data_IF_622245663897
#
_entry.id   IF_622245663897
#
_cell.length_a   1.000
_cell.length_b   1.000
_cell.length_c   1.000
_cell.angle_alpha   90.00
_cell.angle_beta   90.00
_cell.angle_gamma   90.00
#
_symmetry.space_group_name_H-M   'P 1'
#
loop_
_entity.id
_entity.type
_entity.pdbx_description
1 polymer ?
#
# COMPACT_ATOMS: atom_id res chain seq x y z
N UNK A 1 -18.84 50.09 -9.32
CA UNK A 1 -19.43 48.95 -8.26
C UNK A 1 -18.06 48.17 -8.35
N UNK A 2 -17.28 47.52 -6.94
CA UNK A 2 -16.80 46.47 -7.13
C UNK A 2 -17.09 45.05 -7.66
N UNK A 3 -16.46 44.02 -8.01
CA UNK A 3 -17.47 42.90 -8.66
C UNK A 3 -17.16 42.08 -7.16
N UNK A 4 -17.75 40.61 -7.45
CA UNK A 4 -17.17 39.76 -6.40
C UNK A 4 -16.68 38.76 -6.60
N UNK A 5 -16.21 38.27 -5.59
CA UNK A 5 -15.23 36.93 -5.41
C UNK A 5 -16.21 35.59 -4.62
N UNK A 6 -15.63 34.52 -5.16
CA UNK A 6 -16.45 33.70 -4.77
C UNK A 6 -15.01 32.47 -4.47
N UNK A 7 -14.56 32.02 -2.96
CA UNK A 7 -13.91 31.63 -3.17
C UNK A 7 -14.54 29.72 -2.53
N UNK A 8 -14.24 29.24 -3.78
CA UNK A 8 -14.81 27.97 -4.36
C UNK A 8 -13.80 26.78 -3.93
N UNK A 9 -14.57 25.46 -3.08
CA UNK A 9 -14.01 24.25 -3.07
C UNK A 9 -13.89 23.62 -4.57
N UNK A 10 -13.11 22.72 -5.10
CA UNK A 10 -13.04 22.39 -5.98
C UNK A 10 -12.73 20.62 -5.77
N UNK A 11 -13.14 20.15 -4.06
CA UNK A 11 -13.12 18.35 -3.89
C UNK A 11 -11.86 18.30 -4.06
N UNK A 12 -11.65 17.06 -3.98
CA UNK A 12 -10.27 16.15 -3.77
C UNK A 12 -9.64 15.96 -5.36
N UNK A 13 -9.91 16.12 -6.00
CA UNK A 13 -9.29 15.68 -7.70
C UNK A 13 -10.70 15.61 -8.78
N UNK A 14 -11.04 14.78 -8.65
CA UNK A 14 -11.94 14.36 -10.15
C UNK A 14 -12.97 15.65 -9.98
N UNK A 15 -13.58 15.68 -11.21
CA UNK A 15 -14.29 16.52 -11.28
C UNK A 15 -15.72 16.98 -11.22
N UNK A 16 -16.09 15.35 -11.32
CA UNK A 16 -17.49 15.02 -10.82
C UNK A 16 -17.46 15.34 -9.05
N UNK A 17 -16.78 15.20 -8.88
CA UNK A 17 -16.60 15.82 -7.37
C UNK A 17 -17.04 17.35 -6.17
N UNK A 18 -17.80 17.95 -7.78
CA UNK A 18 -17.85 19.50 -7.73
C UNK A 18 -19.32 19.60 -6.96
N UNK A 19 -19.69 20.42 -6.23
CA UNK A 19 -20.88 20.96 -5.64
C UNK A 19 -21.51 21.52 -7.41
N UNK A 20 -22.93 21.20 -6.97
CA UNK A 20 -23.59 21.68 -8.16
C UNK A 20 -23.69 23.01 -8.08
N UNK A 21 -23.10 24.41 -6.41
CA UNK A 21 -23.32 25.54 -6.10
C UNK A 21 -22.12 25.99 -6.58
N UNK A 22 -20.75 25.11 -6.86
CA UNK A 22 -19.29 25.45 -7.39
C UNK A 22 -19.39 25.44 -8.86
N UNK A 23 -20.30 24.54 -9.68
CA UNK A 23 -20.65 24.60 -11.37
C UNK A 23 -21.29 25.35 -11.77
N UNK A 24 -22.39 25.95 -10.88
CA UNK A 24 -23.06 27.45 -11.56
C UNK A 24 -22.43 28.92 -11.18
N UNK A 25 -21.70 28.55 -10.14
CA UNK A 25 -20.58 29.86 -10.14
C UNK A 25 -19.72 29.99 -11.23
N UNK A 26 -18.38 28.88 -11.31
CA UNK A 26 -17.86 28.73 -12.51
C UNK A 26 -18.01 28.97 -13.74
N UNK A 27 -19.62 28.51 -14.43
CA UNK A 27 -20.17 28.89 -15.44
C UNK A 27 -20.24 30.64 -15.40
N UNK A 28 -20.60 31.19 -14.53
CA UNK A 28 -21.07 32.93 -14.48
C UNK A 28 -19.95 33.66 -14.16
N UNK A 29 -18.24 32.61 -14.04
CA UNK A 29 -17.06 33.54 -13.67
C UNK A 29 -16.14 34.79 -14.81
N UNK A 30 -15.73 35.74 -14.45
CA UNK A 30 -15.22 36.26 -15.54
C UNK A 30 -13.54 36.02 -15.46
N UNK A 31 -13.23 35.79 -14.59
CA UNK A 31 -12.05 35.40 -13.83
C UNK A 31 -12.32 34.23 -12.85
N UNK A 32 -11.08 33.31 -13.27
CA UNK A 32 -10.94 31.84 -12.66
C UNK A 32 -9.57 31.99 -12.04
N UNK A 33 -8.72 32.19 -10.55
CA UNK A 33 -8.01 32.01 -10.56
C UNK A 33 -7.67 30.94 -9.48
N UNK A 34 -6.78 29.66 -9.96
CA UNK A 34 -7.01 28.57 -9.73
C UNK A 34 -5.54 27.48 -8.93
N UNK A 35 -6.07 27.02 -7.79
CA UNK A 35 -4.36 26.17 -7.45
C UNK A 35 -4.26 25.09 -8.65
N UNK A 36 -2.93 24.73 -8.24
CA UNK A 36 -1.62 23.61 -9.48
C UNK A 36 -2.25 22.22 -9.58
N UNK A 37 -3.49 22.33 -8.60
CA UNK A 37 -3.51 20.31 -8.35
C UNK A 37 -4.91 20.00 -8.25
N UNK A 38 -5.75 21.34 -9.77
CA UNK A 38 -7.20 21.22 -9.77
C UNK A 38 -7.15 20.34 -11.04
N UNK A 39 -7.77 19.80 -11.35
CA UNK A 39 -7.98 19.21 -12.91
C UNK A 39 -8.64 19.87 -13.60
N UNK A 40 -8.09 19.92 -14.68
CA UNK A 40 -8.59 20.25 -15.97
C UNK A 40 -9.72 20.26 -16.59
N UNK A 41 -10.25 18.76 -16.15
CA UNK A 41 -11.75 18.93 -16.73
C UNK A 41 -12.69 19.65 -15.70
N UNK A 42 -12.40 20.50 -14.22
CA UNK A 42 -13.13 20.90 -13.66
C UNK A 42 -13.02 22.70 -14.25
N UNK A 43 -11.90 23.09 -14.85
CA UNK A 43 -12.12 23.91 -15.48
C UNK A 43 -13.15 24.34 -17.04
N UNK A 44 -13.24 23.17 -17.37
CA UNK A 44 -13.88 23.15 -18.84
C UNK A 44 -15.58 24.15 -18.41
N UNK A 45 -16.50 24.08 -16.92
CA UNK A 45 -16.90 24.58 -16.26
C UNK A 45 -17.39 26.31 -16.29
N UNK A 46 -16.38 26.58 -16.68
CA UNK A 46 -15.71 28.24 -17.12
C UNK A 46 -15.14 28.51 -17.83
N UNK A 47 -15.71 28.18 -18.94
CA UNK A 47 -15.62 28.19 -20.15
C UNK A 47 -15.13 29.81 -20.85
N UNK A 48 -16.39 30.61 -20.60
CA UNK A 48 -16.31 32.45 -20.74
C UNK A 48 -15.11 32.91 -20.10
N UNK A 49 -14.69 32.04 -18.87
CA UNK A 49 -13.61 32.79 -17.95
C UNK A 49 -12.01 33.09 -17.83
N UNK A 50 -11.68 33.98 -18.63
CA UNK A 50 -10.41 34.13 -18.00
C UNK A 50 -9.55 33.49 -16.99
N UNK A 51 -8.82 32.21 -17.34
CA UNK A 51 -8.11 31.44 -16.37
C UNK A 51 -6.51 31.67 -16.19
N UNK A 52 -6.64 31.70 -14.89
CA UNK A 52 -5.16 32.25 -14.42
C UNK A 52 -4.63 31.19 -13.11
N UNK A 53 -3.17 30.40 -13.56
CA UNK A 53 -3.07 29.28 -12.48
C UNK A 53 -2.45 30.37 -11.41
N UNK A 54 -2.53 29.76 -10.26
CA UNK A 54 -1.78 30.52 -9.20
C UNK A 54 -0.81 29.58 -8.24
N UNK A 55 -0.34 28.39 -9.10
CA UNK A 55 0.66 27.23 -8.68
C UNK A 55 2.01 28.08 -8.88
N UNK A 56 2.71 27.50 -7.71
CA UNK A 56 4.05 27.91 -7.81
C UNK A 56 4.65 27.43 -8.80
N UNK A 57 5.52 28.06 -9.92
CA UNK A 57 6.49 27.90 -10.77
C UNK A 57 7.77 27.15 -9.94
N UNK A 58 8.34 25.93 -10.89
CA UNK A 58 9.67 25.40 -10.04
C UNK A 58 10.75 26.70 -9.82
N UNK A 59 10.91 26.73 -8.59
CA UNK A 59 12.07 27.73 -8.08
C UNK A 59 10.96 29.26 -7.54
N UNK A 60 10.20 29.21 -7.81
CA UNK A 60 9.58 30.66 -6.69
C UNK A 60 8.88 30.52 -5.34
N UNK A 61 8.85 31.31 -5.03
CA UNK A 61 8.18 31.38 -3.38
C UNK A 61 6.64 32.16 -3.86
N UNK A 62 5.82 31.10 -3.57
CA UNK A 62 4.18 31.43 -3.69
C UNK A 62 4.20 32.75 -2.45
N UNK A 63 3.88 33.99 -2.75
CA UNK A 63 3.33 35.22 -2.54
C UNK A 63 1.93 35.06 -2.02
N UNK A 64 1.73 34.56 -1.04
CA UNK A 64 0.05 35.00 -0.74
C UNK A 64 -0.50 35.83 -0.91
N UNK A 65 0.25 37.26 -0.51
CA UNK A 65 0.46 38.28 -1.19
C UNK A 65 -0.10 38.84 -2.22
N UNK A 66 -0.05 38.22 -3.77
CA UNK A 66 0.35 37.86 -5.01
C UNK A 66 -1.19 37.61 -5.64
N UNK A 67 -1.44 36.18 -5.01
CA UNK A 67 -2.74 35.77 -4.85
C UNK A 67 -3.73 36.70 -4.42
N UNK A 68 -3.74 37.57 -3.40
CA UNK A 68 -4.72 37.88 -2.58
C UNK A 68 -4.78 39.69 -3.67
N UNK A 69 -4.07 40.09 -3.85
CA UNK A 69 -3.90 41.03 -4.73
C UNK A 69 -4.40 41.29 -6.11
N UNK A 70 -4.09 39.54 -6.65
CA UNK A 70 -4.67 39.40 -8.15
C UNK A 70 -6.66 39.37 -7.82
N UNK A 71 -6.72 38.59 -6.95
CA UNK A 71 -8.44 38.65 -6.61
C UNK A 71 -9.11 40.07 -6.81
N UNK A 72 -7.88 40.86 -5.51
CA UNK A 72 -8.74 41.73 -5.11
C UNK A 72 -8.46 42.83 -6.49
N UNK A 73 -7.59 43.17 -7.47
CA UNK A 73 -7.33 43.75 -8.83
C UNK A 73 -8.60 43.58 -9.94
N UNK A 74 -8.42 42.24 -9.77
CA UNK A 74 -10.07 41.86 -10.93
C UNK A 74 -11.21 41.96 -10.29
N UNK A 75 -11.29 42.13 -8.80
CA UNK A 75 -12.66 42.28 -8.60
C UNK A 75 -12.80 44.34 -8.61
N UNK A 76 -11.97 44.86 -8.49
CA UNK A 76 -12.22 46.04 -8.50
C UNK A 76 -12.63 46.54 -10.07
N UNK A 77 -12.18 45.77 -11.04
CA UNK A 77 -12.97 46.24 -12.30
C UNK A 77 -14.36 45.20 -12.53
N UNK A 78 -14.69 45.14 -11.62
CA UNK A 78 -16.09 45.44 -11.19
C UNK A 78 -16.69 43.61 -11.55
N UNK A 79 -15.42 42.59 -12.18
CA UNK A 79 -15.72 41.56 -12.35
C UNK A 79 -16.34 40.29 -11.22
N UNK A 80 -16.66 38.93 -11.54
CA UNK A 80 -17.06 37.92 -10.80
C UNK A 80 -16.08 37.40 -11.16
N UNK A 81 -15.39 37.04 -10.05
CA UNK A 81 -14.07 36.32 -9.74
C UNK A 81 -13.63 35.44 -9.26
N UNK A 82 -13.63 34.19 -9.57
CA UNK A 82 -13.63 32.69 -8.78
C UNK A 82 -11.82 32.49 -8.30
N UNK A 83 -12.05 31.91 -6.96
CA UNK A 83 -10.72 31.40 -6.66
C UNK A 83 -11.10 30.23 -6.42
N UNK A 84 -10.47 29.26 -7.36
CA UNK A 84 -10.90 27.92 -7.49
C UNK A 84 -9.61 27.38 -6.39
N UNK A 85 -10.36 26.39 -5.63
CA UNK A 85 -9.11 25.93 -4.57
C UNK A 85 -9.27 24.34 -4.35
N UNK A 86 -7.91 23.57 -3.81
CA UNK A 86 -8.16 22.08 -4.13
C UNK A 86 -8.67 21.79 -2.58
N UNK A 87 -9.54 20.43 -2.64
CA UNK A 87 -10.37 20.28 -1.18
C UNK A 87 -11.92 21.08 -1.00
N UNK A 88 -11.80 21.82 0.40
CA UNK A 88 -12.29 22.62 0.79
C UNK A 88 -11.37 24.46 0.83
N UNK A 89 -11.98 25.49 1.08
CA UNK A 89 -11.31 26.53 0.81
C UNK A 89 -11.37 26.91 2.44
N UNK A 90 -11.53 26.32 3.30
CA UNK A 90 -11.47 26.73 4.82
C UNK A 90 -10.44 25.75 5.35
N UNK A 91 -10.52 24.00 5.14
CA UNK A 91 -9.44 22.89 5.49
C UNK A 91 -8.38 23.43 4.89
N UNK A 92 -7.49 24.02 6.20
CA UNK A 92 -6.03 23.97 5.57
C UNK A 92 -5.82 24.85 4.37
N UNK A 93 -6.64 25.37 3.65
CA UNK A 93 -6.55 26.00 2.40
C UNK A 93 -6.49 27.80 2.48
N UNK A 94 -5.78 28.09 3.64
CA UNK A 94 -5.39 29.58 3.47
C UNK A 94 -7.07 30.21 3.18
N UNK A 95 -8.25 29.97 3.20
CA UNK A 95 -9.27 30.37 2.59
C UNK A 95 -9.73 31.71 3.60
N UNK A 96 -9.59 31.44 4.67
CA UNK A 96 -9.79 32.55 5.89
C UNK A 96 -8.98 33.85 5.62
N UNK A 97 -7.70 34.18 5.04
CA UNK A 97 -6.49 34.67 5.05
C UNK A 97 -7.11 35.42 3.52
N UNK A 98 -7.52 34.45 2.55
CA UNK A 98 -8.04 35.61 1.59
C UNK A 98 -9.42 36.23 1.40
N UNK A 99 -10.46 35.90 2.66
CA UNK A 99 -11.54 36.13 2.81
C UNK A 99 -11.07 37.42 3.54
N UNK A 100 -10.69 37.36 4.71
CA UNK A 100 -9.93 38.74 5.85
C UNK A 100 -9.56 40.11 4.77
N UNK A 101 -8.96 39.40 4.17
CA UNK A 101 -7.49 40.52 3.28
C UNK A 101 -8.76 41.08 1.95
N UNK A 102 -10.21 40.90 1.80
CA UNK A 102 -10.85 41.23 0.43
C UNK A 102 -11.75 41.76 1.21
N UNK A 103 -12.31 40.93 2.48
CA UNK A 103 -13.39 42.14 3.40
C UNK A 103 -12.91 43.52 4.08
N UNK A 104 -11.67 43.21 4.27
CA UNK A 104 -10.97 44.93 4.63
C UNK A 104 -11.05 45.73 3.75
N UNK A 105 -10.93 45.55 2.61
CA UNK A 105 -11.04 46.33 1.29
C UNK A 105 -12.32 46.30 0.85
N UNK A 106 -13.56 46.25 1.20
CA UNK A 106 -14.73 46.26 0.91
C UNK A 106 -15.69 45.16 -0.10
N UNK A 107 -14.73 44.37 -0.22
CA UNK A 107 -14.86 43.24 -1.23
C UNK A 107 -15.94 42.49 -1.00
N UNK A 108 -16.80 42.21 -1.74
CA UNK A 108 -18.17 41.07 -1.29
C UNK A 108 -17.30 39.99 -1.67
N UNK A 109 -17.13 38.78 -0.60
CA UNK A 109 -16.87 37.60 -0.41
C UNK A 109 -18.19 36.66 -0.29
N UNK A 110 -17.86 35.41 -0.92
CA UNK A 110 -19.12 34.47 -0.71
C UNK A 110 -17.86 33.04 -0.43
N UNK A 111 -18.43 32.56 0.50
CA UNK A 111 -17.48 31.19 0.47
C UNK A 111 -18.38 29.58 0.06
N UNK A 112 -17.88 29.08 -0.82
CA UNK A 112 -18.59 27.84 -1.29
C UNK A 112 -17.55 26.97 -0.87
N UNK A 113 -18.44 25.76 -0.06
CA UNK A 113 -17.45 24.79 0.35
C UNK A 113 -17.45 23.54 -0.72
N UNK A 114 -16.25 22.81 -0.35
CA UNK A 114 -16.00 21.65 -1.80
C UNK A 114 -15.58 20.35 -0.25
N UNK A 115 -15.88 19.12 -1.13
CA UNK A 115 -15.33 18.04 -0.40
C UNK A 115 -13.83 18.34 -0.20
N UNK A 116 -13.30 18.42 1.02
CA UNK A 116 -12.13 18.26 1.52
C UNK A 116 -11.25 16.66 1.56
N UNK A 117 -10.80 16.80 0.72
CA UNK A 117 -9.69 15.35 0.45
C UNK A 117 -9.50 14.40 2.05
N UNK A 118 -9.53 15.52 3.25
CA UNK A 118 -9.58 14.67 4.34
C UNK A 118 -10.77 13.57 4.91
N UNK A 119 -11.73 13.98 4.29
CA UNK A 119 -13.39 13.18 4.33
C UNK A 119 -12.98 12.71 3.20
N UNK A 120 -12.66 13.24 2.68
CA UNK A 120 -13.59 12.29 0.97
C UNK A 120 -12.61 11.58 0.03
N UNK A 121 -11.23 11.44 -0.03
CA UNK A 121 -10.33 10.60 0.04
C UNK A 121 -10.26 9.53 0.73
N UNK A 122 -10.06 9.18 2.06
CA UNK A 122 -10.61 7.77 3.15
C UNK A 122 -11.79 7.13 2.64
N UNK A 123 -13.20 7.88 2.46
CA UNK A 123 -14.43 7.42 2.17
C UNK A 123 -14.27 6.64 0.43
N UNK A 124 -13.59 7.36 -0.49
CA UNK A 124 -13.44 6.64 -1.58
C UNK A 124 -12.69 5.36 -1.96
N UNK A 125 -11.68 5.27 -0.97
CA UNK A 125 -10.99 4.11 -0.44
C UNK A 125 -11.16 3.27 0.25
N UNK A 126 -12.99 3.67 0.94
CA UNK A 126 -13.82 2.84 1.66
C UNK A 126 -13.21 2.59 3.06
N UNK A 127 -12.67 3.63 4.15
CA UNK A 127 -12.11 3.78 5.04
C UNK A 127 -13.21 4.97 5.39
N UNK A 128 -14.40 4.45 6.66
CA UNK A 128 -15.14 4.98 7.09
C UNK A 128 -14.01 5.85 8.33
N UNK A 129 -13.98 7.61 8.43
CA UNK A 129 -13.36 7.29 9.31
C UNK A 129 -14.16 7.71 10.76
N UNK A 130 -15.25 7.64 10.85
CA UNK A 130 -16.23 7.13 11.78
C UNK A 130 -16.77 5.71 12.38
N UNK A 131 -16.54 4.99 12.99
CA UNK A 131 -17.42 3.56 13.22
C UNK A 131 -17.63 3.34 14.89
N UNK A 132 -19.16 2.94 14.83
CA UNK A 132 -20.05 2.60 15.93
C UNK A 132 -19.49 1.75 16.92
N UNK A 133 -18.61 1.74 17.84
CA UNK A 133 -17.89 1.11 18.42
C UNK A 133 -16.69 0.91 18.76
N UNK A 134 -15.86 1.78 17.22
CA UNK A 134 -14.18 1.95 16.77
C UNK A 134 -14.27 3.11 16.85
N UNK A 135 -14.83 4.20 16.46
CA UNK A 135 -14.37 5.37 16.39
C UNK A 135 -15.32 6.47 16.57
N UNK A 136 -15.33 7.02 17.38
CA UNK A 136 -16.07 8.44 17.91
C UNK A 136 -15.52 9.31 17.78
N UNK A 137 -14.23 9.80 17.86
CA UNK A 137 -13.96 11.27 17.55
C UNK A 137 -12.55 11.36 16.31
N UNK A 138 -12.79 12.13 15.33
CA UNK A 138 -12.24 12.32 14.24
C UNK A 138 -10.77 13.73 14.87
N UNK A 139 -9.70 13.29 14.37
CA UNK A 139 -9.06 14.69 14.07
C UNK A 139 -8.38 14.77 13.06
N UNK A 140 -8.39 15.99 12.46
CA UNK A 140 -7.59 16.15 11.06
C UNK A 140 -6.49 17.36 11.50
N UNK A 141 -5.23 16.84 10.91
CA UNK A 141 -4.19 17.95 11.06
C UNK A 141 -3.42 18.33 9.49
N UNK A 142 -2.14 19.05 9.29
CA UNK A 142 -1.76 19.01 8.69
C UNK A 142 -0.10 18.30 8.36
N UNK A 143 0.56 17.95 7.95
CA UNK A 143 1.77 17.56 7.62
C UNK A 143 2.71 18.78 7.28
N UNK A 144 2.12 19.60 6.86
CA UNK A 144 2.72 20.87 6.45
C UNK A 144 3.65 21.78 8.11
N UNK A 145 4.40 22.20 7.64
CA UNK A 145 4.95 23.25 9.23
C UNK A 145 5.23 24.43 8.30
N UNK A 146 3.82 25.26 9.29
CA UNK A 146 3.94 26.72 9.20
C UNK A 146 5.91 27.20 9.46
N UNK A 147 6.51 28.13 8.81
CA UNK A 147 7.81 28.45 9.65
C UNK A 147 8.11 28.54 10.90
N UNK A 148 9.11 27.81 11.56
CA UNK A 148 9.06 28.73 13.20
C UNK A 148 8.56 28.45 13.71
N UNK A 149 7.29 27.25 13.68
CA UNK A 149 6.49 26.74 14.74
C UNK A 149 6.76 25.59 15.08
N UNK A 150 6.93 25.06 16.31
CA UNK A 150 7.29 23.18 16.66
C UNK A 150 5.77 23.14 16.91
N UNK A 151 4.53 22.03 15.85
CA UNK A 151 3.56 22.17 16.37
C UNK A 151 3.07 20.53 17.39
N UNK A 152 3.19 20.93 18.39
CA UNK A 152 2.95 19.58 19.32
C UNK A 152 1.48 19.25 19.15
N UNK A 153 1.23 18.17 18.73
CA UNK A 153 -0.01 16.94 18.77
C UNK A 153 -0.47 16.92 20.13
N UNK A 154 -1.56 17.16 20.52
CA UNK A 154 -1.81 16.38 21.76
C UNK A 154 -3.72 15.82 21.63
N UNK A 155 -4.33 15.34 22.43
CA UNK A 155 -5.56 14.77 22.37
C UNK A 155 -6.21 14.31 21.08
N UNK A 156 -5.47 13.66 20.29
CA UNK A 156 -5.53 13.12 19.60
C UNK A 156 -7.28 12.16 19.40
N UNK A 157 -8.06 11.76 18.83
CA UNK A 157 -9.15 11.06 18.69
C UNK A 157 -8.90 9.62 18.18
N UNK A 158 -9.30 9.16 17.82
CA UNK A 158 -9.42 7.43 17.25
C UNK A 158 -9.11 7.39 15.94
N UNK A 159 -9.63 7.84 14.83
CA UNK A 159 -9.28 8.45 14.03
C UNK A 159 -8.65 9.48 13.54
N UNK A 160 -7.36 9.66 12.97
CA UNK A 160 -6.60 10.96 12.65
C UNK A 160 -5.95 10.71 10.98
N UNK A 161 -6.45 11.65 10.55
CA UNK A 161 -6.46 12.37 9.11
C UNK A 161 -5.61 13.69 9.03
N UNK A 162 -4.42 13.10 8.27
CA UNK A 162 -3.38 14.02 7.99
C UNK A 162 -3.39 14.30 6.35
N UNK A 163 -3.58 15.48 6.23
CA UNK A 163 -3.42 16.22 4.93
C UNK A 163 -1.51 16.79 4.57
N UNK A 164 -1.20 16.58 3.62
CA UNK A 164 -0.11 16.87 2.97
C UNK A 164 1.25 15.93 3.89
N UNK A 165 0.41 14.37 3.94
CA UNK A 165 1.97 13.92 5.12
C UNK A 165 2.90 13.76 3.98
N UNK A 166 3.09 13.80 2.94
CA UNK A 166 4.11 13.08 2.37
C UNK A 166 5.26 13.55 2.24
N UNK A 167 5.34 14.69 2.14
CA UNK A 167 7.13 15.35 2.37
C UNK A 167 7.94 14.90 3.74
N UNK A 168 7.28 14.98 4.65
CA UNK A 168 7.48 14.77 6.19
C UNK A 168 6.64 13.34 7.21
N UNK A 169 6.68 12.72 6.21
CA UNK A 169 5.68 11.52 6.43
C UNK A 169 6.65 11.01 7.87
N UNK A 170 7.95 10.62 7.75
CA UNK A 170 8.75 10.19 8.87
C UNK A 170 8.65 10.76 10.48
N UNK A 171 8.46 12.43 10.25
CA UNK A 171 8.81 13.39 11.09
C UNK A 171 6.99 13.50 11.84
N UNK A 172 6.28 12.78 11.02
CA UNK A 172 5.01 12.82 11.09
C UNK A 172 4.57 11.39 11.92
N UNK A 173 5.14 10.57 11.48
CA UNK A 173 5.30 8.91 12.17
C UNK A 173 5.67 9.19 13.56
N UNK A 174 6.96 10.04 14.05
CA UNK A 174 7.24 10.19 14.98
C UNK A 174 6.35 11.11 16.03
N UNK A 175 5.92 11.81 15.36
CA UNK A 175 5.10 12.75 16.45
C UNK A 175 4.02 12.24 16.54
N UNK A 176 2.95 11.54 16.20
CA UNK A 176 2.20 10.65 16.47
C UNK A 176 2.24 9.22 17.51
N UNK A 177 3.52 9.20 17.41
CA UNK A 177 3.98 8.15 18.70
C UNK A 177 4.24 8.83 19.85
N UNK A 178 4.82 10.23 19.80
CA UNK A 178 5.38 11.17 20.99
C UNK A 178 3.78 11.43 21.63
N UNK A 179 2.77 11.33 20.52
CA UNK A 179 1.29 11.79 20.78
C UNK A 179 0.68 10.60 21.59
N UNK A 180 0.98 9.61 21.43
CA UNK A 180 0.47 8.34 22.20
C UNK A 180 -0.36 7.20 21.34
N UNK A 181 0.06 7.22 19.93
CA UNK A 181 -0.28 6.39 18.72
C UNK A 181 0.70 5.55 18.70
N UNK A 182 0.56 4.27 18.97
CA UNK A 182 1.01 3.00 18.48
C UNK A 182 1.59 2.44 17.60
N UNK A 183 3.53 2.34 17.23
CA UNK A 183 4.08 1.56 16.17
C UNK A 183 3.01 0.23 15.64
N UNK A 184 2.11 0.11 16.47
CA UNK A 184 1.68 -0.79 15.98
C UNK A 184 -0.13 -0.57 15.52
N UNK A 185 -0.35 0.53 15.83
CA UNK A 185 -1.42 1.31 14.89
C UNK A 185 -1.90 1.29 13.54
N UNK A 186 -2.75 0.60 13.37
CA UNK A 186 -3.26 0.46 11.76
C UNK A 186 -3.34 1.74 11.43
N UNK A 187 -2.45 1.94 9.89
CA UNK A 187 -2.55 3.19 9.22
C UNK A 187 -2.95 2.66 7.50
N UNK A 188 -3.12 3.59 6.77
CA UNK A 188 -3.74 3.91 5.26
C UNK A 188 -2.80 4.78 4.71
N UNK A 189 -1.98 5.19 3.32
CA UNK A 189 -1.75 5.93 3.03
C UNK A 189 -2.15 6.14 1.58
N UNK A 190 -2.83 7.18 1.57
CA UNK A 190 -3.52 7.02 0.09
C UNK A 190 -3.07 8.17 -0.97
N UNK A 191 -2.49 8.02 -1.90
CA UNK A 191 -1.48 8.95 -2.51
C UNK A 191 -1.96 9.11 -3.93
N UNK A 192 -2.68 10.51 -4.74
CA UNK A 192 -2.85 11.08 -5.51
C UNK A 192 -4.54 10.39 -5.20
N UNK A 193 -4.99 10.60 -4.36
CA UNK A 193 -6.73 10.11 -3.78
C UNK A 193 -7.70 10.74 -5.02
N UNK A 194 -8.60 9.97 -5.38
CA UNK A 194 -10.06 10.63 -6.33
C UNK A 194 -9.03 10.82 -7.46
N UNK A 195 -8.31 10.44 -7.90
CA UNK A 195 -8.12 10.44 -9.39
C UNK A 195 -7.83 8.80 -9.81
N UNK A 196 -7.35 8.75 -11.20
CA UNK A 196 -6.77 7.91 -11.73
C UNK A 196 -5.52 6.66 -11.52
N UNK A 197 -4.78 7.44 -11.00
CA UNK A 197 -3.37 7.27 -10.52
C UNK A 197 -3.19 7.14 -9.08
N UNK A 198 -4.72 6.85 -8.16
CA UNK A 198 -5.13 6.62 -6.73
C UNK A 198 -4.13 5.67 -6.61
N UNK A 199 -2.94 5.63 -4.90
CA UNK A 199 -3.14 4.18 -4.56
C UNK A 199 -3.02 4.55 -3.23
N UNK A 200 -2.97 2.88 -2.56
CA UNK A 200 -3.43 2.47 -1.22
C UNK A 200 -2.42 1.94 -0.47
N UNK A 201 -1.81 2.10 0.36
CA UNK A 201 -0.85 1.07 0.89
C UNK A 201 -1.60 1.58 2.91
N UNK A 202 -2.09 0.02 3.04
CA UNK A 202 -2.15 -0.20 4.13
C UNK A 202 -1.01 -0.97 4.95
N UNK A 203 -0.94 -0.48 6.24
CA UNK A 203 0.42 -0.86 7.21
C UNK A 203 -0.05 -0.55 8.35
N UNK A 204 1.20 -1.01 9.28
CA UNK A 204 1.35 0.03 10.74
C UNK A 204 1.81 1.10 10.43
N UNK A 205 1.38 2.10 11.86
CA UNK A 205 2.33 3.25 11.68
C UNK A 205 3.83 3.14 11.39
N UNK A 206 4.64 2.37 12.73
CA UNK A 206 5.92 2.12 12.24
C UNK A 206 6.48 1.60 11.00
N UNK A 207 5.67 1.17 10.04
CA UNK A 207 5.92 0.64 8.82
C UNK A 207 5.71 1.61 7.58
N UNK A 208 4.82 1.95 7.94
CA UNK A 208 4.46 3.28 6.66
C UNK A 208 5.24 3.95 5.93
N UNK A 209 6.14 4.35 6.40
CA UNK A 209 7.67 4.86 5.76
C UNK A 209 7.80 4.28 5.09
N UNK A 210 8.83 2.69 5.44
CA UNK A 210 10.21 1.87 4.87
C UNK A 210 8.43 1.46 3.25
N UNK A 211 7.57 1.30 3.60
CA UNK A 211 5.89 0.24 2.82
C UNK A 211 5.93 1.74 1.59
N UNK A 212 5.54 3.25 1.83
CA UNK A 212 5.20 3.82 0.68
C UNK A 212 6.86 4.02 0.67
N UNK A 213 7.65 4.31 1.19
CA UNK A 213 8.79 4.18 -0.18
C UNK A 213 9.15 3.26 -1.01
N UNK A 214 9.27 1.78 -1.02
CA UNK A 214 8.85 0.69 -1.30
C UNK A 214 8.41 0.58 -2.68
N UNK A 215 6.83 0.98 -2.17
CA UNK A 215 5.74 1.31 -3.30
C UNK A 215 6.17 2.74 -3.72
N UNK A 216 6.72 3.45 -4.08
CA UNK A 216 7.37 4.61 -4.92
C UNK A 216 6.09 5.71 -4.73
N UNK A 217 5.51 5.81 -3.58
CA UNK A 217 4.05 6.20 -3.54
C UNK A 217 4.89 8.14 -3.36
N UNK A 218 3.69 9.12 -3.50
CA UNK A 218 4.64 10.84 -4.00
C UNK A 218 2.79 11.60 -3.48
N UNK A 219 3.49 12.78 -3.48
CA UNK A 219 2.63 13.84 -3.41
C UNK A 219 1.35 13.74 -4.27
N UNK A 220 0.06 14.64 -4.48
CA UNK A 220 -0.04 14.55 -2.82
C UNK A 220 -0.47 13.29 -2.42
N UNK A 221 -0.87 13.30 -0.47
CA UNK A 221 -1.46 12.23 0.05
C UNK A 221 -1.70 12.15 0.98
N UNK A 222 -2.76 11.51 1.50
CA UNK A 222 -3.51 12.30 2.97
C UNK A 222 -3.06 10.52 3.61
N UNK A 223 -2.79 10.39 4.94
CA UNK A 223 -2.22 9.81 5.90
C UNK A 223 -3.66 9.51 7.11
N UNK A 224 -4.17 8.08 6.96
CA UNK A 224 -5.59 8.05 8.09
C UNK A 224 -4.52 6.60 9.25
N UNK A 225 -5.19 7.46 9.96
CA UNK A 225 -4.38 6.30 11.49
C UNK A 225 -5.85 6.10 12.07
N UNK A 226 -5.50 5.11 12.42
CA UNK A 226 -6.81 4.29 13.33
C UNK A 226 -7.36 2.93 13.38
N UNK A 227 -8.15 2.48 14.15
CA UNK A 227 -8.58 0.80 14.06
C UNK A 227 -9.62 0.54 12.78
N UNK A 228 -10.01 2.02 12.62
CA UNK A 228 -11.00 2.20 11.45
C UNK A 228 -10.44 1.53 9.85
N UNK A 229 -9.19 1.75 9.84
CA UNK A 229 -8.28 1.00 8.78
C UNK A 229 -8.33 -0.68 8.76
N UNK A 230 -8.12 -1.16 9.82
CA UNK A 230 -8.52 -2.91 10.06
C UNK A 230 -9.40 -3.12 9.24
N UNK A 231 -10.95 -2.69 9.02
CA UNK A 231 -11.52 -2.54 7.88
C UNK A 231 -11.71 -2.71 6.59
N UNK A 232 -10.40 -2.89 6.30
CA UNK A 232 -9.81 -2.87 4.67
C UNK A 232 -9.09 -4.57 4.70
N UNK A 233 -8.94 -5.11 5.64
CA UNK A 233 -8.65 -6.34 5.85
C UNK A 233 -9.51 -7.36 6.11
N UNK A 234 -10.58 -6.91 6.45
CA UNK A 234 -12.03 -7.68 6.56
C UNK A 234 -12.58 -8.90 5.68
N UNK A 235 -12.10 -9.94 5.42
CA UNK A 235 -12.52 -11.18 4.69
C UNK A 235 -13.71 -11.22 4.85
N UNK A 236 -14.99 -10.79 5.11
CA UNK A 236 -16.05 -11.93 5.77
C UNK A 236 -16.58 -11.51 4.58
N UNK A 237 -16.98 -12.43 3.62
CA UNK A 237 -17.89 -12.39 2.72
C UNK A 237 -16.98 -12.39 1.44
N UNK A 238 -16.01 -11.89 1.58
CA UNK A 238 -15.11 -11.45 0.11
C UNK A 238 -14.88 -12.79 -0.66
N UNK A 239 -14.83 -12.34 -1.67
CA UNK A 239 -13.71 -13.95 -2.36
C UNK A 239 -12.45 -13.67 -2.43
N UNK A 240 -11.47 -14.45 -2.22
CA UNK A 240 -9.79 -14.46 -2.07
C UNK A 240 -9.30 -14.98 -2.99
N UNK A 241 -8.77 -14.47 -4.00
CA UNK A 241 -7.92 -15.71 -4.22
C UNK A 241 -6.06 -15.72 -4.48
N UNK A 242 -5.94 -16.63 -4.98
CA UNK A 242 -4.66 -17.07 -3.94
C UNK A 242 -4.39 -17.89 -5.33
N UNK A 243 -3.22 -18.06 -5.44
CA UNK A 243 -2.23 -18.96 -6.89
C UNK A 243 -1.61 -19.82 -5.87
N UNK A 244 -1.59 -21.00 -5.68
CA UNK A 244 -0.68 -22.04 -4.66
C UNK A 244 -0.28 -23.65 -5.50
N UNK A 245 0.58 -24.15 -4.99
CA UNK A 245 1.34 -25.55 -5.36
C UNK A 245 -0.04 -26.46 -4.49
N UNK A 246 -0.17 -27.40 -5.29
CA UNK A 246 -1.10 -28.66 -4.82
C UNK A 246 -1.34 -28.79 -3.52
N UNK A 247 -0.41 -29.06 -2.95
CA UNK A 247 0.36 -29.44 -1.57
C UNK A 247 -0.77 -28.30 0.01
N UNK A 248 -0.43 -26.95 -0.88
CA UNK A 248 -0.80 -25.81 0.07
C UNK A 248 -2.13 -25.38 -0.23
N UNK A 249 -2.92 -25.58 -1.34
CA UNK A 249 -4.45 -25.21 -1.87
C UNK A 249 -5.39 -25.93 -0.08
N UNK A 250 -4.84 -27.00 -0.21
CA UNK A 250 -5.94 -27.36 1.82
C UNK A 250 -6.20 -26.40 2.19
N UNK A 251 -4.78 -25.76 2.90
CA UNK A 251 -4.39 -25.41 3.93
C UNK A 251 -5.02 -23.85 3.98
N UNK A 252 -4.49 -23.18 2.57
CA UNK A 252 -5.05 -21.80 2.38
C UNK A 252 -6.34 -21.66 2.22
N UNK A 253 -6.97 -22.65 1.58
CA UNK A 253 -8.66 -22.96 0.95
C UNK A 253 -8.99 -22.48 2.83
N UNK A 254 -8.54 -23.58 3.76
CA UNK A 254 -9.13 -23.49 5.37
C UNK A 254 -8.71 -22.28 6.05
N UNK A 255 -7.56 -21.37 6.00
CA UNK A 255 -7.04 -20.05 6.62
C UNK A 255 -8.07 -19.36 5.47
N UNK A 256 -8.19 -19.03 4.85
CA UNK A 256 -9.34 -18.38 4.43
C UNK A 256 -10.87 -18.40 4.73
N UNK A 257 -11.40 -19.35 4.62
CA UNK A 257 -12.75 -20.02 5.27
C UNK A 257 -12.39 -19.26 6.63
N UNK A 258 -11.80 -20.04 7.12
CA UNK A 258 -11.82 -19.33 9.07
C UNK A 258 -11.76 -18.05 9.04
N UNK A 259 -11.27 -16.96 8.65
CA UNK A 259 -11.54 -15.38 8.11
C UNK A 259 -12.60 -15.09 7.55
N UNK A 260 -13.18 -15.68 7.45
CA UNK A 260 -15.29 -15.98 6.88
C UNK A 260 -14.51 -15.52 5.09
N UNK A 261 -14.18 -15.41 5.13
CA UNK A 261 -13.93 -15.35 2.98
C UNK A 261 -13.83 -16.39 2.09
N UNK A 262 -14.53 -16.15 0.86
CA UNK A 262 -14.80 -17.18 0.48
C UNK A 262 -13.49 -17.30 -0.82
N UNK A 263 -12.89 -18.88 -0.69
CA UNK A 263 -11.70 -18.92 -1.01
C UNK A 263 -11.69 -19.59 -2.94
N UNK A 264 -10.67 -18.47 -3.50
CA UNK A 264 -10.54 -19.08 -4.55
C UNK A 264 -9.62 -19.39 -5.36
N UNK A 265 -9.09 -20.28 -4.79
CA UNK A 265 -7.48 -20.58 -4.72
C UNK A 265 -7.53 -21.89 -6.15
N UNK A 266 -6.43 -20.77 -7.03
CA UNK A 266 -5.47 -21.72 -7.87
C UNK A 266 -4.62 -22.50 -8.00
N UNK A 267 -4.57 -23.58 -8.57
CA UNK A 267 -3.66 -24.99 -8.50
C UNK A 267 -2.73 -24.61 -9.76
N UNK A 268 -1.46 -24.12 -9.53
CA UNK A 268 -0.46 -23.36 -10.58
C UNK A 268 0.55 -24.28 -10.65
N UNK A 269 0.93 -25.17 -9.82
CA UNK A 269 2.34 -26.80 -10.05
C UNK A 269 1.89 -27.82 -8.92
N UNK A 270 2.83 -28.46 -9.04
CA UNK A 270 3.48 -29.30 -8.49
C UNK A 270 4.71 -29.39 -7.89
N UNK A 271 4.76 -29.90 -6.63
CA UNK A 271 6.10 -29.37 -6.20
C UNK A 271 6.88 -31.21 -6.19
N UNK A 272 7.62 -31.35 -6.78
CA UNK A 272 8.49 -32.96 -6.85
C UNK A 272 9.50 -32.88 -6.44
N UNK A 273 9.84 -33.95 -5.36
CA UNK A 273 11.71 -33.45 -4.77
C UNK A 273 12.35 -34.17 -5.47
N UNK A 274 12.92 -33.93 -5.70
CA UNK A 274 14.17 -33.88 -6.63
C UNK A 274 15.30 -35.39 -6.06
N UNK A 275 14.71 -36.59 -6.06
CA UNK A 275 15.06 -37.70 -4.89
C UNK A 275 16.45 -37.91 -5.34
N UNK A 276 17.20 -37.71 -6.55
CA UNK A 276 18.11 -38.55 -7.37
C UNK A 276 19.45 -37.66 -6.44
N UNK A 277 19.48 -36.18 -6.45
CA UNK A 277 19.80 -35.33 -5.69
C UNK A 277 20.05 -35.66 -4.06
N UNK A 278 18.82 -35.64 -3.67
CA UNK A 278 18.27 -36.11 -2.35
C UNK A 278 18.99 -36.95 -1.78
N UNK A 279 19.15 -38.40 -2.53
CA UNK A 279 19.99 -39.40 -1.80
C UNK A 279 21.34 -39.23 -2.05
N UNK A 280 22.19 -38.65 -3.00
CA UNK A 280 22.93 -38.51 -3.10
C UNK A 280 23.95 -38.04 -2.03
N UNK A 281 23.00 -36.50 -1.35
CA UNK A 281 23.69 -35.68 -0.74
C UNK A 281 23.08 -36.39 0.95
N UNK A 282 22.72 -37.58 0.67
CA UNK A 282 21.70 -38.08 2.24
C UNK A 282 23.16 -39.24 2.85
N UNK A 283 23.95 -39.38 1.89
CA UNK A 283 25.64 -40.32 2.05
C UNK A 283 26.29 -39.15 1.99
N UNK A 284 26.16 -37.78 2.40
CA UNK A 284 27.33 -37.07 2.36
C UNK A 284 27.34 -36.92 4.00
N UNK A 285 28.37 -36.14 4.64
CA UNK A 285 28.85 -36.17 5.84
C UNK A 285 28.45 -34.46 6.28
N UNK A 286 27.06 -34.20 7.05
CA UNK A 286 26.84 -33.18 7.71
C UNK A 286 26.61 -32.56 8.67
N UNK A 287 27.05 -31.50 8.80
CA UNK A 287 26.44 -31.19 10.55
C UNK A 287 25.30 -30.51 10.67
N UNK A 288 25.18 -29.50 9.39
CA UNK A 288 23.92 -28.69 9.64
C UNK A 288 23.27 -28.86 8.12
N UNK A 289 22.13 -28.88 8.64
CA UNK A 289 21.21 -28.63 7.31
C UNK A 289 20.37 -27.53 7.30
N UNK A 290 20.74 -26.54 6.40
CA UNK A 290 20.08 -25.43 6.00
C UNK A 290 18.82 -25.46 4.82
N UNK A 291 17.56 -25.25 5.52
CA UNK A 291 16.19 -25.17 4.40
C UNK A 291 15.61 -23.56 4.24
N UNK A 292 15.79 -23.46 2.82
CA UNK A 292 15.23 -22.05 2.43
C UNK A 292 13.89 -21.85 2.52
N UNK A 293 13.34 -23.15 2.34
CA UNK A 293 11.63 -23.35 2.12
C UNK A 293 10.77 -24.34 3.04
N UNK A 294 9.39 -24.18 2.98
CA UNK A 294 8.44 -25.10 3.45
C UNK A 294 9.27 -26.40 2.62
N UNK A 295 9.13 -26.50 1.23
CA UNK A 295 8.68 -27.44 0.50
C UNK A 295 10.41 -28.22 0.61
N UNK A 296 11.30 -27.65 0.23
CA UNK A 296 12.52 -28.44 1.09
C UNK A 296 12.81 -29.16 2.34
N UNK A 297 12.31 -28.73 3.15
CA UNK A 297 11.78 -29.52 4.23
C UNK A 297 10.98 -30.56 4.07
N UNK A 298 9.63 -30.64 3.87
CA UNK A 298 9.06 -31.36 3.00
C UNK A 298 9.41 -32.52 1.94
N UNK A 299 10.38 -31.85 1.27
CA UNK A 299 10.93 -32.97 0.38
C UNK A 299 12.28 -33.66 0.93
N UNK A 300 13.31 -33.07 1.17
CA UNK A 300 14.39 -34.09 2.64
C UNK A 300 13.99 -35.07 3.54
N UNK A 301 12.68 -34.76 4.37
CA UNK A 301 12.51 -35.24 5.07
C UNK A 301 12.35 -37.01 5.01
N UNK A 302 12.11 -37.44 3.56
CA UNK A 302 12.11 -38.91 3.07
C UNK A 302 13.92 -39.31 3.20
N UNK A 303 14.79 -38.81 3.36
CA UNK A 303 15.71 -38.62 3.16
C UNK A 303 17.01 -38.32 3.84
N UNK A 304 16.37 -37.71 4.99
CA UNK A 304 17.12 -36.82 6.14
C UNK A 304 16.31 -37.55 7.55
N UNK A 305 17.22 -38.28 8.58
CA UNK A 305 16.61 -38.02 9.83
C UNK A 305 17.43 -36.59 10.63
N UNK A 306 16.57 -35.73 10.33
CA UNK A 306 17.14 -34.01 11.23
C UNK A 306 17.23 -34.31 12.53
N UNK A 307 16.84 -35.17 13.24
CA UNK A 307 17.21 -35.36 14.56
C UNK A 307 19.42 -35.59 14.83
N UNK A 308 19.49 -36.05 13.74
CA UNK A 308 20.93 -36.09 13.48
C UNK A 308 21.73 -34.58 13.36
N UNK A 309 21.19 -33.71 12.67
CA UNK A 309 21.57 -32.07 12.41
C UNK A 309 21.61 -31.37 12.94
N UNK A 310 22.25 -30.07 13.00
CA UNK A 310 21.86 -28.86 13.41
C UNK A 310 21.05 -28.43 12.21
N UNK A 311 19.91 -27.48 12.54
CA UNK A 311 18.31 -26.88 11.79
C UNK A 311 18.48 -25.52 12.03
N UNK A 312 19.12 -24.81 10.67
CA UNK A 312 18.51 -23.63 10.15
C UNK A 312 17.81 -23.39 9.12
N UNK A 313 16.35 -22.97 9.45
CA UNK A 313 15.28 -22.26 9.04
C UNK A 313 15.38 -20.51 8.51
N UNK A 314 15.23 -20.58 7.06
CA UNK A 314 15.41 -18.95 6.59
C UNK A 314 14.03 -17.75 7.61
N UNK A 315 12.56 -18.73 7.92
CA UNK A 315 11.97 -18.09 8.41
C UNK A 315 10.95 -18.80 9.34
N UNK A 316 10.00 -17.95 9.71
CA UNK A 316 9.27 -18.75 10.65
C UNK A 316 8.13 -19.74 10.15
N UNK A 317 8.34 -19.59 9.08
CA UNK A 317 6.81 -20.78 8.45
C UNK A 317 7.93 -22.13 8.04
N UNK A 318 9.09 -21.88 7.60
CA UNK A 318 10.41 -23.72 7.56
C UNK A 318 10.55 -23.67 8.85
N UNK A 319 10.43 -22.75 10.26
CA UNK A 319 10.69 -23.50 11.53
C UNK A 319 9.08 -24.00 12.12
N UNK A 320 8.40 -23.56 11.49
CA UNK A 320 6.78 -24.27 12.01
C UNK A 320 6.90 -25.88 11.05
N UNK A 321 7.29 -25.93 10.12
CA UNK A 321 6.92 -26.98 9.43
C UNK A 321 7.99 -28.37 9.83
N UNK A 322 9.55 -27.35 10.54
CA UNK A 322 9.93 -28.11 11.00
C UNK A 322 9.91 -28.79 12.88
N UNK A 323 9.29 -28.19 13.22
CA UNK A 323 8.09 -28.19 14.57
C UNK A 323 7.14 -29.40 14.45
N UNK A 324 5.98 -29.37 13.46
CA UNK A 324 5.36 -29.82 13.03
C UNK A 324 5.58 -31.46 13.11
N UNK A 325 6.96 -31.28 12.50
CA UNK A 325 7.80 -32.84 12.36
C UNK A 325 8.70 -33.23 13.40
N UNK A 326 8.65 -32.92 14.81
CA UNK A 326 8.84 -32.75 16.11
C UNK A 326 10.43 -32.05 15.90
N UNK A 327 11.05 -31.28 15.81
CA UNK A 327 11.88 -30.98 15.48
C UNK A 327 11.97 -29.14 16.47
N UNK A 328 12.15 -28.72 18.05
CA UNK A 328 11.84 -28.09 18.52
C UNK A 328 13.15 -27.06 18.18
N UNK A 329 14.55 -27.87 18.06
CA UNK A 329 16.06 -26.74 18.71
C UNK A 329 16.04 -26.07 16.85
N UNK A 330 15.68 -24.91 16.21
CA UNK A 330 15.45 -24.77 15.06
C UNK A 330 16.01 -23.22 15.09
N UNK A 331 17.10 -22.94 14.69
CA UNK A 331 17.88 -21.63 14.66
C UNK A 331 17.53 -21.07 13.10
N UNK A 332 16.95 -19.67 13.30
CA UNK A 332 16.19 -18.55 12.37
C UNK A 332 17.02 -16.99 12.31
N UNK A 333 17.14 -17.27 11.36
CA UNK A 333 17.92 -15.08 11.40
C UNK A 333 16.90 -14.34 12.03
N UNK A 334 17.36 -13.10 12.46
CA UNK A 334 16.40 -11.75 13.08
C UNK A 334 15.82 -11.42 11.34
N UNK A 335 16.82 -11.14 10.29
CA UNK A 335 15.97 -10.99 9.39
C UNK A 335 15.64 -12.25 8.33
N UNK A 336 15.01 -12.74 7.68
CA UNK A 336 14.10 -13.98 7.46
C UNK A 336 14.55 -13.95 5.86
N UNK A 337 15.51 -13.75 5.19
CA UNK A 337 15.98 -13.82 4.10
C UNK A 337 17.30 -14.68 3.74
N UNK A 338 17.84 -14.51 2.79
CA UNK A 338 19.25 -15.31 2.69
C UNK A 338 20.24 -14.62 3.33
N UNK A 339 20.16 -13.36 3.25
CA UNK A 339 21.74 -12.51 3.83
C UNK A 339 21.37 -12.59 5.25
N UNK A 340 20.18 -12.58 6.09
CA UNK A 340 19.83 -12.65 7.62
C UNK A 340 20.50 -14.23 7.57
N UNK A 341 20.34 -15.17 7.09
CA UNK A 341 20.82 -16.57 7.10
C UNK A 341 22.20 -16.37 7.19
N UNK A 342 22.97 -15.90 5.91
CA UNK A 342 24.63 -15.50 5.91
C UNK A 342 25.11 -15.16 6.86
N UNK A 343 24.23 -14.02 7.71
CA UNK A 343 24.77 -13.43 8.62
C UNK A 343 24.49 -14.51 10.09
N UNK A 344 23.53 -15.21 10.09
CA UNK A 344 23.69 -16.00 11.59
C UNK A 344 24.89 -17.25 11.20
N UNK A 345 25.02 -17.50 10.43
CA UNK A 345 26.07 -18.86 9.80
C UNK A 345 27.69 -17.77 10.11
N UNK A 346 27.58 -16.77 9.71
CA UNK A 346 29.07 -16.05 10.48
C UNK A 346 29.20 -16.23 12.21
N UNK A 347 30.62 -16.26 12.46
CA UNK A 347 30.85 -16.57 13.75
C UNK A 347 30.42 -17.55 14.62
N UNK A 348 29.92 -18.95 13.78
CA UNK A 348 29.46 -19.98 15.53
C UNK A 348 29.93 -21.13 14.36
N UNK A 349 30.79 -22.28 14.74
CA UNK A 349 31.10 -23.31 14.42
C UNK A 349 29.99 -24.30 13.78
N UNK A 350 29.55 -24.33 12.35
CA UNK A 350 28.34 -24.83 12.10
C UNK A 350 28.64 -26.15 11.24
N UNK A 351 30.15 -26.69 10.86
CA UNK A 351 30.99 -27.93 10.74
C UNK A 351 30.20 -27.72 9.05
N UNK A 352 30.01 -29.00 9.24
CA UNK A 352 29.90 -28.98 7.29
C UNK A 352 28.39 -28.82 6.90
N UNK A 353 27.78 -28.04 5.85
CA UNK A 353 26.38 -27.09 5.55
C UNK A 353 25.88 -27.55 4.64
N UNK A 354 24.77 -28.48 4.64
CA UNK A 354 24.11 -28.27 3.45
C UNK A 354 22.87 -27.57 3.22
N UNK A 355 23.03 -27.11 2.45
CA UNK A 355 21.86 -26.09 1.94
C UNK A 355 20.76 -26.88 0.88
N UNK A 356 19.35 -26.33 1.63
CA UNK A 356 18.26 -27.02 0.75
C UNK A 356 17.44 -25.73 -0.41
N UNK A 357 17.91 -25.75 -1.19
CA UNK A 357 17.15 -24.19 -2.42
C UNK A 357 15.84 -24.67 -3.12
N UNK A 358 15.47 -23.56 -3.01
CA UNK A 358 14.36 -23.20 -4.40
C UNK A 358 15.24 -23.39 -5.72
N UNK A 359 14.77 -24.43 -7.03
CA UNK A 359 14.84 -23.86 -8.08
C UNK A 359 14.44 -22.75 -8.85
N UNK A 360 14.10 -21.84 -8.22
CA UNK A 360 13.52 -20.75 -8.46
C UNK A 360 14.53 -19.39 -7.46
N UNK A 361 15.13 -20.24 -6.96
CA UNK A 361 16.23 -19.14 -6.11
C UNK A 361 17.89 -18.41 -6.99
N UNK A 362 17.90 -17.38 -7.61
CA UNK A 362 19.13 -17.31 -8.04
C UNK A 362 20.42 -17.38 -7.35
N UNK A 363 20.09 -16.57 -6.18
CA UNK A 363 21.51 -16.78 -5.15
C UNK A 363 21.80 -18.34 -4.42
N UNK A 364 23.19 -18.44 -4.04
CA UNK A 364 23.67 -19.38 -3.54
C UNK A 364 23.97 -18.86 -2.42
N UNK A 365 24.12 -19.52 -1.06
CA UNK A 365 24.59 -19.90 -0.06
C UNK A 365 26.06 -20.29 0.02
N UNK A 366 26.84 -18.97 -0.01
CA UNK A 366 28.07 -19.21 0.38
C UNK A 366 28.80 -19.90 1.66
N UNK A 367 29.67 -20.75 1.56
CA UNK A 367 30.35 -21.83 2.44
C UNK A 367 29.47 -23.10 3.06
N UNK A 368 28.45 -23.10 1.83
CA UNK A 368 27.66 -23.93 2.04
C UNK A 368 27.25 -25.23 0.86
N UNK A 369 27.72 -26.72 0.81
CA UNK A 369 27.07 -27.50 -0.81
C UNK A 369 25.74 -26.83 -0.43
N UNK A 370 25.02 -26.22 -1.91
CA UNK A 370 23.89 -26.03 -2.19
C UNK A 370 23.51 -27.11 -2.95
N UNK A 371 21.99 -27.41 -2.66
CA UNK A 371 21.08 -28.86 -3.40
C UNK A 371 20.02 -28.16 -4.23
N UNK A 372 19.25 -28.25 -5.38
CA UNK A 372 18.12 -28.20 -5.03
C UNK A 372 17.15 -29.07 -4.99
N UNK A 373 16.25 -29.07 -3.70
CA UNK A 373 15.99 -29.94 -3.05
C UNK A 373 14.61 -30.50 -3.80
N UNK A 374 14.15 -30.41 -4.51
CA UNK A 374 12.63 -30.25 -5.45
C UNK A 374 12.60 -29.55 -6.64
N UNK A 375 11.63 -29.81 -7.64
CA UNK A 375 11.33 -29.46 -9.04
C UNK A 375 10.33 -28.70 -8.58
N UNK A 376 9.88 -27.81 -9.63
CA UNK A 376 8.35 -26.87 -9.41
C UNK A 376 7.71 -27.44 -10.60
N UNK A 377 7.24 -28.11 -10.63
CA UNK A 377 6.51 -28.49 -12.28
C UNK A 377 4.88 -27.60 -12.69
N UNK A 378 5.04 -26.72 -13.39
CA UNK A 378 3.59 -25.92 -13.47
C UNK A 378 2.77 -26.73 -14.27
N UNK A 379 1.10 -26.21 -13.80
CA UNK A 379 0.32 -26.60 -14.09
C UNK A 379 -0.72 -26.00 -14.93
N UNK A 380 -0.88 -26.71 -15.79
CA UNK A 380 -2.26 -25.68 -16.88
C UNK A 380 -2.59 -24.24 -16.66
N UNK A 381 -1.04 -23.68 -16.98
CA UNK A 381 -1.45 -22.07 -16.30
C UNK A 381 -2.03 -21.50 -17.23
N UNK A 382 -2.37 -21.36 -18.33
CA UNK A 382 -3.12 -21.30 -19.58
C UNK A 382 -4.77 -20.97 -19.43
N UNK A 383 -5.30 -22.00 -18.42
CA UNK A 383 -6.68 -22.31 -17.89
C UNK A 383 -6.40 -21.72 -16.57
N UNK A 384 -5.60 -20.95 -15.98
CA UNK A 384 -5.67 -20.74 -14.50
C UNK A 384 -5.73 -19.26 -14.80
N UNK A 385 -5.01 -18.82 -15.72
CA UNK A 385 -4.82 -17.47 -16.31
C UNK A 385 -6.35 -16.97 -16.54
N UNK A 386 -7.36 -17.73 -17.55
CA UNK A 386 -8.22 -17.58 -18.28
C UNK A 386 -9.34 -17.24 -17.06
N UNK A 387 -9.21 -19.02 -16.40
CA UNK A 387 -10.33 -18.38 -15.15
C UNK A 387 -10.27 -17.46 -14.03
N UNK A 388 -8.81 -17.04 -13.65
CA UNK A 388 -8.79 -15.81 -12.81
C UNK A 388 -9.44 -14.24 -14.12
N UNK A 389 -9.07 -14.57 -15.03
CA UNK A 389 -9.98 -13.28 -15.97
C UNK A 389 -11.19 -13.24 -15.59
N UNK A 390 -11.84 -14.27 -15.83
CA UNK A 390 -13.28 -14.33 -15.63
C UNK A 390 -13.90 -14.09 -14.38
N UNK A 391 -12.65 -14.52 -13.40
CA UNK A 391 -13.44 -14.44 -11.90
C UNK A 391 -13.55 -12.99 -11.33
N UNK A 392 -14.07 -12.98 -10.23
CA UNK A 392 -14.04 -11.48 -9.61
C UNK A 392 -13.58 -11.87 -8.40
N UNK A 393 -12.50 -10.75 -7.91
CA UNK A 393 -11.98 -11.26 -6.29
C UNK A 393 -12.12 -9.93 -5.69
N UNK A 394 -12.05 -9.93 -4.47
CA UNK A 394 -11.89 -8.47 -3.43
C UNK A 394 -10.62 -8.31 -3.57
N UNK A 395 -9.75 -9.79 -3.04
CA UNK A 395 -8.54 -9.20 -3.03
C UNK A 395 -7.39 -10.89 -3.34
N UNK A 396 -6.21 -10.38 -4.08
CA UNK A 396 -5.87 -10.99 -4.71
C UNK A 396 -4.29 -11.51 -3.69
N UNK A 397 -4.42 -12.91 -3.33
CA UNK A 397 -2.93 -12.98 -2.21
C UNK A 397 -1.76 -13.17 -3.25
N UNK A 398 -0.44 -12.70 -3.55
CA UNK A 398 0.50 -13.36 -3.50
C UNK A 398 1.58 -14.04 -2.75
N UNK A 399 2.04 -14.87 -3.26
CA UNK A 399 2.42 -15.68 -1.86
C UNK A 399 3.60 -16.29 -2.26
N UNK A 400 4.67 -16.17 -3.32
CA UNK A 400 5.67 -16.35 -3.79
C UNK A 400 5.95 -15.67 -5.13
N UNK A 401 7.33 -14.90 -5.30
CA UNK A 401 7.93 -14.11 -6.51
C UNK A 401 7.52 -15.23 -7.71
N UNK A 402 8.93 -16.70 -7.29
CA UNK A 402 8.60 -17.43 -8.40
C UNK A 402 7.73 -18.15 -8.85
N UNK A 403 6.35 -17.95 -7.71
CA UNK A 403 4.93 -18.11 -8.61
C UNK A 403 4.31 -17.52 -9.71
N UNK A 404 4.50 -16.17 -8.95
CA UNK A 404 4.00 -15.25 -9.68
C UNK A 404 4.90 -14.80 -11.01
N UNK A 405 5.92 -15.34 -10.99
CA UNK A 405 6.89 -15.33 -12.46
C UNK A 405 6.43 -16.53 -13.44
N UNK A 406 5.92 -17.36 -13.28
CA UNK A 406 5.39 -18.49 -14.15
C UNK A 406 4.09 -17.67 -14.80
N UNK A 407 3.13 -17.23 -13.39
CA UNK A 407 1.77 -17.06 -13.98
C UNK A 407 1.89 -15.75 -15.46
N UNK A 408 3.02 -14.43 -14.87
CA UNK A 408 3.53 -13.61 -15.55
C UNK A 408 3.98 -14.08 -17.08
N UNK A 409 4.88 -15.23 -17.22
CA UNK A 409 5.54 -15.80 -18.20
C UNK A 409 4.53 -16.12 -18.94
N UNK A 410 3.32 -17.17 -18.47
CA UNK A 410 2.39 -17.78 -19.65
C UNK A 410 1.00 -16.52 -19.79
N UNK A 411 1.15 -15.66 -18.82
CA UNK A 411 -0.24 -14.47 -19.66
C UNK A 411 0.89 -13.90 -20.66
N UNK A 412 2.40 -13.63 -20.73
CA UNK A 412 2.57 -13.36 -21.81
C UNK A 412 2.83 -13.97 -22.87
N UNK A 413 3.00 -15.36 -23.04
CA UNK A 413 2.95 -15.90 -24.10
C UNK A 413 1.44 -16.48 -24.67
N UNK A 414 0.67 -15.97 -23.60
CA UNK A 414 -0.61 -16.13 -24.51
C UNK A 414 -1.12 -14.71 -24.89
N UNK A 415 -0.89 -13.79 -24.82
CA UNK A 415 -1.12 -12.35 -24.94
C UNK A 415 -1.85 -11.60 -24.36
N UNK A 416 -1.65 -12.26 -23.02
CA UNK A 416 -2.78 -11.82 -22.06
C UNK A 416 -1.88 -11.04 -21.02
N UNK A 417 -1.11 -10.27 -20.87
CA UNK A 417 0.01 -9.98 -19.99
C UNK A 417 -0.64 -8.72 -19.20
N UNK A 418 -0.91 -7.69 -19.56
CA UNK A 418 -1.69 -6.47 -19.57
C UNK A 418 -3.00 -6.52 -18.79
N UNK A 419 -3.82 -8.11 -19.70
CA UNK A 419 -5.61 -7.91 -19.28
C UNK A 419 -5.47 -8.79 -18.04
N UNK A 420 -4.24 -9.08 -17.49
CA UNK A 420 -4.12 -10.59 -15.88
C UNK A 420 -3.17 -9.19 -15.48
N UNK A 421 -2.43 -8.23 -15.28
CA UNK A 421 -1.68 -7.08 -14.53
C UNK A 421 -3.33 -6.52 -14.01
N UNK A 422 -3.43 -5.85 -15.19
CA UNK A 422 -5.37 -5.22 -14.73
C UNK A 422 -6.15 -5.79 -14.04
N UNK A 423 -6.24 -7.01 -14.15
CA UNK A 423 -7.31 -8.09 -13.47
C UNK A 423 -6.69 -7.97 -12.05
N UNK A 424 -6.03 -8.30 -11.90
CA UNK A 424 -4.97 -8.37 -10.39
C UNK A 424 -5.42 -6.80 -9.66
N UNK A 425 -5.10 -5.82 -10.57
CA UNK A 425 -5.16 -4.14 -10.26
C UNK A 425 -6.61 -3.74 -9.95
N UNK A 426 -7.62 -4.37 -10.31
CA UNK A 426 -8.95 -4.24 -9.83
C UNK A 426 -9.23 -5.16 -8.74
N UNK A 427 -8.27 -5.69 -7.47
CA UNK A 427 -8.50 -6.44 -6.24
C UNK A 427 -7.69 -5.74 -5.07
N UNK A 428 -7.71 -5.88 -3.83
CA UNK A 428 -6.53 -5.30 -3.01
C UNK A 428 -5.82 -6.72 -3.04
N UNK A 429 -4.43 -6.30 -3.78
CA UNK A 429 -3.15 -7.38 -3.63
C UNK A 429 -2.36 -6.90 -2.11
N UNK A 430 -2.54 -8.52 -1.71
CA UNK A 430 -1.44 -8.46 -0.88
C UNK A 430 -0.40 -9.54 -1.12
N UNK A 431 0.75 -9.02 -0.77
CA UNK A 431 1.93 -9.83 -0.87
C UNK A 431 2.61 -10.09 0.19
N UNK A 432 3.08 -11.09 0.78
CA UNK A 432 3.39 -11.88 1.41
C UNK A 432 5.16 -11.87 1.80
N UNK A 433 5.37 -10.63 1.28
CA UNK A 433 6.79 -10.18 2.17
C UNK A 433 7.42 -9.21 0.56
N UNK A 434 8.39 -8.78 1.23
CA UNK A 434 9.69 -7.64 -0.01
C UNK A 434 9.82 -8.05 -1.42
N UNK A 435 10.28 -9.19 -1.30
CA UNK A 435 10.81 -10.09 -2.67
C UNK A 435 9.51 -9.86 -3.88
N UNK A 436 8.09 -9.93 -3.04
CA UNK A 436 6.93 -10.66 -4.01
C UNK A 436 6.90 -8.99 -4.05
N UNK A 437 6.61 -8.57 -3.27
CA UNK A 437 6.23 -6.92 -3.56
C UNK A 437 6.94 -6.29 -4.52
N UNK A 438 8.40 -6.25 -4.50
CA UNK A 438 9.04 -5.78 -5.61
C UNK A 438 8.91 -6.65 -6.88
N UNK A 439 8.84 -7.84 -6.92
CA UNK A 439 8.64 -8.20 -8.04
C UNK A 439 7.09 -7.87 -8.47
N UNK A 440 6.44 -8.09 -7.89
CA UNK A 440 4.67 -7.62 -8.32
C UNK A 440 5.03 -6.24 -8.86
N UNK A 441 5.43 -5.09 -8.37
CA UNK A 441 5.48 -3.90 -8.52
C UNK A 441 6.22 -3.59 -10.10
N UNK A 442 7.12 -4.47 -9.93
CA UNK A 442 8.38 -4.64 -11.63
C UNK A 442 7.56 -5.11 -12.79
N UNK A 443 6.41 -5.87 -12.45
CA UNK A 443 5.20 -6.20 -13.48
C UNK A 443 3.82 -5.81 -13.40
N UNK A 444 4.16 -4.17 -12.89
CA UNK A 444 2.61 -3.18 -13.16
C UNK A 444 1.99 -3.28 -12.04
N UNK A 445 2.37 -4.65 -11.32
CA UNK A 445 0.82 -4.94 -10.48
C UNK A 445 1.20 -3.94 -8.97
N UNK A 446 0.07 -3.22 -8.63
CA UNK A 446 -0.09 -2.95 -7.50
C UNK A 446 -0.54 -3.62 -6.20
N UNK A 447 0.42 -3.27 -5.06
CA UNK A 447 0.47 -4.14 -4.25
C UNK A 447 -0.59 -2.71 -3.19
N UNK A 448 -1.01 -3.29 -2.33
CA UNK A 448 -2.14 -2.66 -1.21
C UNK A 448 -1.41 -3.07 0.27
N UNK A 449 -0.94 -4.18 0.63
CA UNK A 449 -0.69 -4.45 1.87
C UNK A 449 0.23 -5.59 2.32
N UNK A 450 1.18 -5.59 2.56
CA UNK A 450 2.36 -6.47 2.98
C UNK A 450 2.13 -6.59 4.81
N UNK A 451 2.03 -7.84 5.08
CA UNK A 451 1.44 -7.90 6.66
C UNK A 451 3.45 -7.93 7.13
N UNK A 452 3.09 -7.72 8.97
CA UNK A 452 4.01 -7.49 9.62
C UNK A 452 4.83 -8.81 9.41
N UNK A 453 4.48 -10.05 9.55
CA UNK A 453 4.81 -11.25 9.21
C UNK A 453 4.72 -12.29 8.11
N UNK A 454 5.48 -12.69 7.21
CA UNK A 454 4.98 -12.91 6.22
C UNK A 454 4.35 -14.41 5.43
N UNK A 455 3.57 -14.91 6.42
CA UNK A 455 3.09 -15.99 6.46
C UNK A 455 1.21 -15.53 6.40
N UNK A 456 0.43 -16.99 5.87
CA UNK A 456 -0.92 -16.61 5.80
C UNK A 456 -1.54 -17.10 7.29
N UNK A 457 -0.55 -17.19 8.36
CA UNK A 457 -1.78 -17.01 9.69
C UNK A 457 -1.85 -15.49 10.08
N UNK A 458 -0.89 -14.96 10.32
CA UNK A 458 -0.89 -13.63 10.73
C UNK A 458 -1.64 -12.80 10.03
N UNK A 459 -1.89 -13.04 8.43
CA UNK A 459 -2.42 -12.74 7.82
C UNK A 459 -4.41 -13.04 8.22
N UNK A 460 -4.21 -13.90 8.29
CA UNK A 460 -6.12 -14.52 8.28
C UNK A 460 -6.35 -14.97 9.84
N UNK A 461 -5.95 -15.00 10.99
CA UNK A 461 -5.96 -15.06 12.30
C UNK A 461 -5.39 -14.30 13.12
N UNK A 462 -5.15 -12.99 12.90
CA UNK A 462 -4.29 -11.76 13.86
C UNK A 462 -3.12 -12.45 14.51
N UNK A 463 -2.14 -12.01 14.39
CA UNK A 463 -0.99 -12.13 15.42
C UNK A 463 -1.94 -12.31 16.76
N UNK A 464 -1.38 -13.72 17.47
CA UNK A 464 -1.60 -13.82 18.63
C UNK A 464 -0.14 -12.92 19.83
#
# INVERSE_FOLDING_TARGET
MLGKVYLVGCGPGAADLLTLRAVKILMKANVVLYDRLIDPKALRYANKARKIPSGKRPGEPLKQDWINRKLYSEARKGKVVVRLKNGDPMIFGRGGEELQFLQERGVHVEVVPGLSSAISVPALAKIPLTRRGISSSLTILTGHRAEGKKQKWRCLGDTVVILMAMENLEAIVRQLTRAGKTCSAPCALISKGATEEERLAVSTLGKITDFSGQLGMRAPAVLVVGEVVSSLLDFRGKKVAAFRSREEIKRTKRLIKRAGGAPNVFEICEIVPAETELKRASSGRWDTLVFMSTSGVRSAAKFFDFKKYKLVAVGGTTRMELRRRGHRRVSVPCVQNLDGVRKLLRGKKWGRILAFRSPLAAEKLEGATNIIAYQVKPKNLSRVIRAYLKSKNDFTLLTSSGLLQYLIKAADELGLEQKFVDKMNQSFVISLGTSITGYALRNGIRVNHEPEEPNLESLFLGGD
#
